data_IF_604459737765
#
_entry.id   IF_604459737765
#
_cell.length_a   1.000
_cell.length_b   1.000
_cell.length_c   1.000
_cell.angle_alpha   90.00
_cell.angle_beta   90.00
_cell.angle_gamma   90.00
#
_symmetry.space_group_name_H-M   'P 1'
#
loop_
_entity.id
_entity.type
_entity.pdbx_description
1 polymer ?
#
# COMPACT_ATOMS: atom_id res chain seq x y z
N UNK A 1 -46.22 8.33 -15.97
CA UNK A 1 -45.87 8.46 -14.36
C UNK A 1 -44.02 8.89 -14.14
N UNK A 2 -44.08 10.36 -14.47
CA UNK A 2 -42.52 10.49 -14.86
C UNK A 2 -41.87 11.47 -13.85
N UNK A 3 -41.57 11.00 -12.87
CA UNK A 3 -40.45 11.60 -11.44
C UNK A 3 -40.26 10.46 -10.64
N UNK A 4 -38.77 10.22 -11.02
CA UNK A 4 -37.66 10.05 -10.62
C UNK A 4 -36.45 9.79 -11.19
N UNK A 5 -36.00 10.62 -12.35
CA UNK A 5 -34.83 10.46 -13.22
C UNK A 5 -34.01 11.63 -12.98
N UNK A 6 -34.45 12.18 -12.77
CA UNK A 6 -33.18 13.56 -12.03
C UNK A 6 -32.87 13.58 -10.77
N UNK A 7 -33.46 13.38 -9.83
CA UNK A 7 -33.09 12.98 -8.43
C UNK A 7 -31.72 11.86 -8.29
N UNK A 8 -32.32 10.23 -8.94
CA UNK A 8 -31.12 9.52 -9.27
C UNK A 8 -29.98 9.97 -10.13
N UNK A 9 -29.88 10.69 -11.03
CA UNK A 9 -28.87 11.59 -11.95
C UNK A 9 -28.02 12.08 -11.04
N UNK A 10 -28.16 13.33 -10.13
CA UNK A 10 -28.00 13.98 -9.33
C UNK A 10 -27.45 13.70 -7.70
N UNK A 11 -27.89 12.01 -7.68
CA UNK A 11 -27.26 11.40 -6.58
C UNK A 11 -25.77 10.42 -6.57
N UNK A 12 -25.57 10.26 -8.20
CA UNK A 12 -24.61 9.21 -8.98
C UNK A 12 -23.65 10.64 -9.53
N UNK A 13 -23.98 11.50 -9.76
CA UNK A 13 -22.59 13.21 -9.52
C UNK A 13 -22.33 13.64 -8.35
N UNK A 14 -22.67 12.54 -6.75
CA UNK A 14 -22.06 13.17 -5.75
C UNK A 14 -20.52 12.14 -5.34
N UNK A 15 -20.87 11.02 -6.30
CA UNK A 15 -18.33 10.82 -6.95
C UNK A 15 -18.28 11.84 -7.02
N UNK A 16 -16.98 12.38 -5.95
CA UNK A 16 -16.70 13.52 -6.52
C UNK A 16 -16.17 13.65 -8.00
N UNK A 17 -15.97 15.05 -8.93
CA UNK A 17 -15.38 14.61 -9.76
C UNK A 17 -13.80 14.88 -9.39
N UNK A 18 -12.64 14.29 -10.27
CA UNK A 18 -11.39 13.97 -9.53
C UNK A 18 -11.20 15.76 -9.82
N UNK A 19 -10.35 16.28 -8.51
CA UNK A 19 -9.96 17.25 -8.85
C UNK A 19 -8.52 17.13 -9.53
N UNK A 20 -8.52 18.42 -11.01
CA UNK A 20 -7.77 19.06 -11.57
C UNK A 20 -6.62 18.88 -10.72
N UNK A 21 -5.53 18.27 -11.89
CA UNK A 21 -4.13 17.63 -11.43
C UNK A 21 -3.76 18.04 -10.21
N UNK A 22 -3.25 17.20 -8.96
CA UNK A 22 -2.04 17.46 -8.25
C UNK A 22 -1.05 17.99 -8.90
N UNK A 23 -0.70 19.00 -9.01
CA UNK A 23 0.93 19.34 -9.54
C UNK A 23 1.62 19.85 -8.03
N UNK A 24 2.61 19.17 -7.94
CA UNK A 24 3.78 19.33 -6.90
C UNK A 24 4.37 20.48 -7.29
N UNK A 25 3.79 21.87 -6.66
CA UNK A 25 4.84 22.86 -7.11
C UNK A 25 6.58 22.40 -6.79
N UNK A 26 6.97 22.75 -7.44
CA UNK A 26 8.45 22.65 -6.81
C UNK A 26 8.95 23.68 -5.78
N UNK A 27 9.30 22.77 -4.71
CA UNK A 27 9.59 23.42 -3.63
C UNK A 27 11.01 25.01 -3.81
N UNK A 28 10.03 26.23 -3.85
CA UNK A 28 10.87 27.31 -4.30
C UNK A 28 11.72 27.69 -2.62
N UNK A 29 12.46 27.47 -2.82
CA UNK A 29 14.03 27.97 -1.88
C UNK A 29 14.01 29.43 -1.48
N UNK A 30 13.26 30.22 -1.00
CA UNK A 30 13.68 31.94 -1.30
C UNK A 30 15.13 31.80 -1.27
N UNK A 31 15.47 32.76 -2.13
CA UNK A 31 17.03 32.96 -2.06
C UNK A 31 18.22 32.65 -3.05
N UNK A 32 17.82 31.44 -3.85
CA UNK A 32 18.86 30.84 -4.54
C UNK A 32 17.86 30.65 -6.21
N UNK A 33 18.32 31.53 -6.46
CA UNK A 33 18.01 31.91 -8.06
C UNK A 33 17.89 30.21 -9.12
N UNK A 34 17.24 29.91 -10.11
CA UNK A 34 17.29 28.45 -11.07
C UNK A 34 18.12 27.86 -11.42
N UNK A 35 19.22 27.14 -10.88
CA UNK A 35 19.90 26.25 -11.19
C UNK A 35 19.27 25.19 -12.16
N UNK A 36 19.77 24.40 -13.52
CA UNK A 36 19.59 23.36 -13.65
C UNK A 36 20.36 22.46 -13.22
N UNK A 37 19.81 21.45 -12.95
CA UNK A 37 19.91 20.18 -12.51
C UNK A 37 20.49 19.14 -13.71
N UNK A 38 21.49 19.07 -13.81
CA UNK A 38 21.57 17.89 -14.73
C UNK A 38 22.66 16.56 -14.20
N UNK A 39 21.61 15.42 -13.73
CA UNK A 39 22.07 14.75 -13.02
C UNK A 39 23.63 13.71 -13.70
N UNK A 40 24.48 13.40 -13.13
CA UNK A 40 25.21 12.74 -14.36
C UNK A 40 24.41 11.11 -14.02
N UNK A 41 24.85 10.68 -15.32
CA UNK A 41 24.22 9.24 -15.35
C UNK A 41 25.35 8.20 -14.52
N UNK A 42 24.54 7.63 -13.44
CA UNK A 42 25.32 6.32 -13.07
C UNK A 42 25.98 5.48 -13.53
N UNK A 43 27.52 5.34 -13.26
CA UNK A 43 28.22 4.27 -13.64
C UNK A 43 28.37 2.90 -12.57
N UNK A 44 28.20 1.77 -12.54
CA UNK A 44 28.42 0.96 -11.55
C UNK A 44 29.66 0.85 -11.29
N UNK A 45 30.32 1.08 -10.43
CA UNK A 45 31.49 0.92 -9.45
C UNK A 45 31.54 -0.16 -8.99
N UNK A 46 32.04 -1.69 -9.17
CA UNK A 46 32.11 -2.75 -8.50
C UNK A 46 33.17 -2.37 -6.77
N UNK A 47 32.30 -1.81 -5.96
CA UNK A 47 33.09 -1.29 -5.07
C UNK A 47 32.25 -2.55 -3.50
N UNK A 48 32.67 -3.87 -4.36
CA UNK A 48 32.99 -5.35 -3.45
C UNK A 48 33.94 -5.78 -3.03
N UNK A 49 35.77 -5.00 -3.36
CA UNK A 49 36.54 -5.26 -2.58
C UNK A 49 37.22 -4.96 -1.32
N UNK A 50 37.20 -5.22 -0.51
CA UNK A 50 38.58 -5.17 0.94
C UNK A 50 37.70 -5.83 1.48
N UNK A 51 38.64 -7.06 2.27
CA UNK A 51 38.82 -7.63 3.76
C UNK A 51 37.66 -8.41 3.72
N UNK A 52 37.06 -9.57 2.80
CA UNK A 52 36.13 -10.15 2.64
C UNK A 52 34.87 -10.49 3.45
N UNK A 53 34.12 -9.56 3.59
CA UNK A 53 32.54 -9.62 4.45
C UNK A 53 31.45 -8.85 3.88
N UNK A 54 30.54 -9.71 3.00
CA UNK A 54 29.32 -10.03 2.43
C UNK A 54 28.41 -9.10 3.66
N UNK A 55 27.73 -7.80 3.26
CA UNK A 55 26.55 -7.30 3.67
C UNK A 55 25.11 -8.29 2.39
N UNK A 56 24.48 -8.77 3.22
CA UNK A 56 22.70 -8.72 2.95
C UNK A 56 21.84 -7.75 3.38
N UNK A 57 20.87 -7.45 2.08
CA UNK A 57 20.42 -6.64 2.34
C UNK A 57 18.73 -7.27 3.00
N UNK A 58 18.41 -7.38 4.18
CA UNK A 58 17.44 -8.17 4.85
C UNK A 58 17.71 -8.99 5.72
N UNK A 59 16.81 -8.58 6.85
CA UNK A 59 16.68 -9.25 7.98
C UNK A 59 17.63 -8.82 8.92
N UNK A 60 17.31 -8.56 10.36
CA UNK A 60 17.74 -8.50 11.77
C UNK A 60 18.02 -10.45 12.07
N UNK A 61 19.27 -10.28 12.12
CA UNK A 61 20.00 -11.49 12.80
C UNK A 61 20.60 -11.08 14.71
N UNK A 62 20.08 -11.36 15.41
CA UNK A 62 20.40 -11.10 16.75
C UNK A 62 21.53 -11.50 17.47
N UNK A 63 22.13 -10.86 17.81
CA UNK A 63 24.00 -11.44 18.62
C UNK A 63 24.00 -10.28 19.41
N UNK A 64 24.84 -11.17 20.67
CA UNK A 64 24.83 -10.27 22.09
C UNK A 64 26.00 -8.62 22.02
N UNK A 65 25.62 -7.86 21.79
CA UNK A 65 26.29 -6.45 21.67
C UNK A 65 25.65 -5.59 21.15
N UNK A 66 24.66 -4.73 21.75
CA UNK A 66 23.33 -3.45 21.46
C UNK A 66 24.02 -3.03 20.52
N UNK A 67 23.12 -1.98 20.11
CA UNK A 67 22.65 -0.79 19.34
C UNK A 67 23.48 -0.19 17.87
N UNK A 68 22.16 0.05 16.97
CA UNK A 68 21.99 0.25 16.13
C UNK A 68 20.83 0.69 16.22
N UNK A 69 20.66 2.71 15.78
CA UNK A 69 19.64 3.15 16.11
C UNK A 69 18.94 3.39 14.28
N UNK A 70 17.88 3.23 14.20
CA UNK A 70 17.07 3.54 12.74
C UNK A 70 17.86 4.32 11.79
N UNK A 71 17.79 4.35 10.54
CA UNK A 71 18.42 5.29 9.56
C UNK A 71 17.31 6.20 9.41
N UNK A 72 17.32 7.47 9.16
CA UNK A 72 16.59 8.46 9.61
C UNK A 72 16.49 8.58 7.45
N UNK A 73 14.90 8.35 7.02
CA UNK A 73 15.44 9.45 5.70
C UNK A 73 16.01 10.68 5.46
N UNK A 74 16.82 10.71 4.85
CA UNK A 74 17.10 12.07 3.92
C UNK A 74 17.88 11.58 2.56
N UNK A 75 16.98 11.82 1.60
CA UNK A 75 17.72 11.69 0.00
C UNK A 75 19.43 11.67 -0.57
N UNK A 76 20.26 12.32 0.09
CA UNK A 76 20.99 12.81 -0.24
C UNK A 76 22.57 11.29 0.58
N UNK A 77 23.29 10.44 -0.28
CA UNK A 77 24.53 9.71 -0.16
C UNK A 77 25.18 10.88 -0.14
N UNK A 78 25.81 11.23 1.29
CA UNK A 78 27.03 11.39 1.19
C UNK A 78 28.11 10.85 1.20
N UNK A 79 29.93 10.83 0.74
CA UNK A 79 30.26 10.20 0.34
C UNK A 79 31.24 10.05 1.84
N UNK A 80 31.63 8.91 2.60
CA UNK A 80 31.72 8.53 3.75
C UNK A 80 32.98 9.45 4.33
N UNK A 81 33.78 10.13 3.86
CA UNK A 81 34.78 11.07 4.19
C UNK A 81 34.33 12.67 4.62
N UNK A 82 33.24 12.57 3.63
CA UNK A 82 32.61 13.77 3.94
C UNK A 82 31.68 14.08 5.03
N UNK A 83 31.16 12.81 5.43
CA UNK A 83 30.47 12.63 6.70
C UNK A 83 31.11 12.64 8.17
N UNK A 84 32.43 12.26 7.75
CA UNK A 84 33.91 12.13 8.39
C UNK A 84 34.05 13.25 9.28
N UNK A 85 34.07 14.30 8.26
CA UNK A 85 34.52 15.74 7.87
C UNK A 85 33.38 16.09 8.47
N UNK A 86 32.45 16.08 8.64
CA UNK A 86 30.85 17.03 8.66
C UNK A 86 30.78 16.58 10.49
N UNK A 87 31.60 15.66 11.08
CA UNK A 87 31.21 14.89 12.60
C UNK A 87 32.89 15.67 13.11
N UNK A 88 33.60 15.84 12.31
CA UNK A 88 34.91 16.40 13.40
C UNK A 88 35.02 17.89 13.07
N UNK A 89 34.39 18.65 12.35
CA UNK A 89 33.83 20.22 12.48
C UNK A 89 33.05 20.59 13.23
N UNK A 90 32.37 19.81 13.93
CA UNK A 90 31.58 20.30 15.36
C UNK A 90 31.10 21.48 15.06
N UNK A 91 29.66 21.43 14.93
CA UNK A 91 28.26 22.31 15.09
C UNK A 91 26.80 20.93 15.15
N UNK A 92 26.92 20.14 16.14
CA UNK A 92 25.61 19.51 16.71
C UNK A 92 25.69 20.15 17.89
N UNK A 93 25.42 21.51 18.75
CA UNK A 93 25.76 21.16 19.91
C UNK A 93 23.72 21.11 20.60
N UNK A 94 24.08 19.85 21.14
CA UNK A 94 22.55 19.61 21.92
C UNK A 94 21.72 18.58 21.21
N UNK A 95 22.53 17.36 20.98
CA UNK A 95 22.09 16.03 21.44
C UNK A 95 22.98 15.26 21.83
N UNK A 96 23.58 15.30 22.93
CA UNK A 96 23.44 13.75 24.06
C UNK A 96 22.50 13.76 24.66
N UNK A 97 22.21 12.41 25.19
CA UNK A 97 21.10 12.06 25.85
C UNK A 97 19.48 11.83 25.04
N UNK A 98 19.78 10.64 23.91
CA UNK A 98 18.56 10.23 23.53
C UNK A 98 18.44 8.53 23.93
N UNK A 99 19.46 7.90 24.90
CA UNK A 99 18.88 6.40 25.35
C UNK A 99 18.10 6.46 26.67
N UNK A 100 17.30 7.78 26.70
CA UNK A 100 16.32 7.14 27.48
C UNK A 100 14.70 7.56 26.95
N UNK A 101 14.59 8.00 25.58
CA UNK A 101 13.13 7.73 25.14
C UNK A 101 12.85 6.83 25.03
N UNK A 102 13.73 5.63 24.36
CA UNK A 102 13.20 4.87 23.91
C UNK A 102 13.26 3.31 24.72
N UNK A 103 14.20 3.59 26.18
CA UNK A 103 14.12 2.90 27.59
C UNK A 103 12.33 3.50 27.89
N UNK A 104 11.94 4.67 27.88
CA UNK A 104 10.89 5.16 28.59
C UNK A 104 9.73 4.77 27.98
N UNK A 105 9.63 4.67 25.97
CA UNK A 105 8.69 3.80 25.53
C UNK A 105 8.44 2.48 25.74
N UNK A 106 9.54 1.98 25.69
CA UNK A 106 9.67 0.49 25.95
C UNK A 106 9.02 0.08 27.45
N UNK A 107 9.57 0.53 28.55
CA UNK A 107 9.06 0.64 29.94
C UNK A 107 7.44 1.61 30.40
N UNK A 108 7.20 2.27 29.00
CA UNK A 108 5.86 2.24 29.65
C UNK A 108 5.08 1.51 28.71
N UNK A 109 5.22 0.79 27.52
CA UNK A 109 4.78 -0.35 26.53
C UNK A 109 4.66 -1.51 27.81
N UNK A 110 5.70 -2.03 28.61
CA UNK A 110 5.87 -3.06 29.06
C UNK A 110 4.71 -2.61 30.28
N UNK A 111 4.58 -1.50 30.98
CA UNK A 111 4.14 -1.14 32.03
C UNK A 111 2.14 -1.34 31.72
N UNK A 112 2.53 -0.94 30.42
CA UNK A 112 0.87 -1.09 30.39
C UNK A 112 0.42 -2.32 30.06
N UNK A 113 1.69 -3.35 28.94
CA UNK A 113 1.04 -4.50 28.83
C UNK A 113 1.01 -5.22 30.14
N UNK A 114 1.77 -5.38 31.37
CA UNK A 114 1.77 -5.46 32.76
C UNK A 114 0.51 -4.88 33.26
N UNK A 115 0.46 -3.91 33.11
CA UNK A 115 -1.42 -2.92 33.75
C UNK A 115 -2.71 -4.19 33.18
N UNK A 116 -2.39 -4.22 31.90
CA UNK A 116 -3.40 -5.04 31.13
C UNK A 116 -3.50 -6.62 31.50
N UNK A 117 -4.61 -6.50 31.53
CA UNK A 117 -5.10 -8.14 33.12
C UNK A 117 -4.82 -9.37 31.04
N UNK A 118 -4.00 -10.04 31.62
CA UNK A 118 -3.82 -11.29 30.28
C UNK A 118 -5.00 -11.63 30.19
N UNK A 119 -5.53 -11.59 28.65
CA UNK A 119 -6.57 -11.90 27.68
C UNK A 119 -6.41 -13.35 28.16
N UNK A 120 -7.29 -13.91 29.12
CA UNK A 120 -7.49 -15.31 29.57
C UNK A 120 -6.98 -16.24 28.10
N UNK A 121 -6.53 -16.78 28.03
CA UNK A 121 -6.05 -17.56 26.99
C UNK A 121 -6.87 -18.90 26.70
N UNK A 122 -8.03 -18.70 26.62
CA UNK A 122 -9.26 -20.05 26.94
C UNK A 122 -10.60 -18.75 26.28
N UNK A 123 -10.49 -18.98 25.27
CA UNK A 123 -12.06 -18.39 24.54
C UNK A 123 -11.82 -19.71 23.65
N UNK A 124 -12.66 -20.26 23.84
CA UNK A 124 -13.60 -21.34 22.95
C UNK A 124 -13.17 -21.55 21.53
N UNK A 125 -12.15 -20.99 20.89
CA UNK A 125 -11.89 -20.79 19.61
C UNK A 125 -10.88 -21.97 19.43
N UNK A 126 -10.74 -22.69 17.66
CA UNK A 126 -9.84 -23.37 17.87
C UNK A 126 -8.85 -23.17 17.99
N UNK A 127 -7.67 -23.86 18.07
CA UNK A 127 -6.40 -23.41 17.83
C UNK A 127 -6.22 -22.69 16.40
N UNK A 128 -5.07 -21.93 16.17
CA UNK A 128 -5.31 -20.92 14.73
C UNK A 128 -4.34 -22.08 14.11
N UNK A 129 -3.62 -21.62 12.85
CA UNK A 129 -2.79 -22.14 12.54
C UNK A 129 -2.22 -21.19 11.75
N UNK A 130 -0.40 -20.87 12.18
CA UNK A 130 0.41 -20.08 11.91
C UNK A 130 0.25 -18.79 12.79
N UNK A 131 1.45 -17.50 12.95
CA UNK A 131 1.55 -16.98 13.54
C UNK A 131 0.71 -15.37 12.98
N UNK A 132 0.01 -14.50 13.97
CA UNK A 132 -0.23 -13.43 13.57
C UNK A 132 0.69 -12.02 12.98
N UNK A 133 0.08 -11.02 12.46
CA UNK A 133 0.39 -9.86 11.98
C UNK A 133 0.24 -9.09 12.83
N UNK A 134 0.44 -7.90 12.75
CA UNK A 134 0.12 -6.64 13.57
C UNK A 134 -0.88 -5.69 12.29
N UNK A 135 -2.13 -5.16 12.22
CA UNK A 135 -2.43 -4.53 10.94
C UNK A 135 -2.25 -3.17 11.70
N UNK A 136 -2.39 -2.04 10.66
CA UNK A 136 -2.25 -0.72 10.62
C UNK A 136 -3.15 0.14 12.19
N UNK A 137 -4.23 -0.67 12.34
CA UNK A 137 -5.16 -0.29 13.39
C UNK A 137 -4.83 -0.66 14.78
N UNK A 138 -3.86 -1.39 14.81
CA UNK A 138 -2.81 -2.77 16.21
C UNK A 138 -3.55 -3.60 16.25
N UNK A 139 -4.45 -4.35 15.09
CA UNK A 139 -4.95 -5.42 15.60
C UNK A 139 -4.25 -6.65 14.88
N UNK A 140 -4.57 -7.49 15.86
CA UNK A 140 -4.12 -9.34 15.06
C UNK A 140 -4.49 -9.64 14.00
N UNK A 141 -3.65 -10.13 13.03
CA UNK A 141 -4.50 -10.79 11.69
C UNK A 141 -3.99 -11.96 11.74
N UNK A 142 -4.37 -13.33 11.09
CA UNK A 142 -3.40 -14.41 11.01
C UNK A 142 -4.00 -14.89 9.00
N UNK A 143 -2.83 -14.69 8.52
CA UNK A 143 -2.73 -14.55 6.84
C UNK A 143 -2.83 -16.18 6.79
N UNK A 144 -2.45 -17.06 7.56
CA UNK A 144 -3.02 -18.44 7.08
C UNK A 144 -4.00 -19.55 7.40
N UNK A 145 -5.04 -18.56 8.79
CA UNK A 145 -5.81 -19.31 9.24
C UNK A 145 -6.87 -17.50 9.11
N UNK A 146 -7.45 -17.17 8.41
CA UNK A 146 -7.85 -15.74 8.27
C UNK A 146 -9.24 -15.90 8.85
N UNK A 147 -9.81 -15.08 9.70
CA UNK A 147 -11.48 -15.40 9.74
C UNK A 147 -11.76 -13.96 9.65
N UNK A 148 -13.69 -14.11 8.97
CA UNK A 148 -14.10 -12.39 8.41
C UNK A 148 -14.09 -11.76 9.37
N UNK A 149 -14.72 -11.95 10.32
CA UNK A 149 -14.49 -11.01 11.95
C UNK A 149 -13.22 -10.23 12.28
N UNK A 150 -12.24 -10.49 11.62
CA UNK A 150 -10.93 -10.16 11.87
C UNK A 150 -10.65 -9.11 10.79
N UNK A 151 -11.61 -8.95 9.57
CA UNK A 151 -11.09 -8.26 8.38
C UNK A 151 -11.77 -7.08 8.30
N UNK A 152 -10.88 -5.72 8.68
CA UNK A 152 -11.34 -4.44 8.54
C UNK A 152 -11.28 -3.76 7.77
N UNK A 153 -11.80 -2.97 6.85
CA UNK A 153 -11.76 -1.93 5.68
C UNK A 153 -10.52 -1.08 6.01
N UNK A 154 -10.92 -0.76 7.09
CA UNK A 154 -9.54 0.82 7.59
C UNK A 154 -8.20 0.05 7.37
N UNK A 155 -7.64 -1.29 7.80
CA UNK A 155 -6.77 -1.59 7.67
C UNK A 155 -6.44 -2.34 5.88
N UNK A 156 -7.06 -2.79 5.40
CA UNK A 156 -7.56 -2.75 3.73
C UNK A 156 -6.74 -2.00 3.40
N UNK A 157 -7.53 -0.74 3.57
CA UNK A 157 -7.44 1.07 2.94
C UNK A 157 -5.69 1.89 3.04
N UNK A 158 -5.58 1.43 4.61
CA UNK A 158 -4.22 1.69 4.95
C UNK A 158 -2.96 0.63 4.35
N UNK A 159 -3.04 -0.62 4.39
CA UNK A 159 -2.18 -1.60 3.63
C UNK A 159 -1.85 -0.80 2.14
N UNK A 160 -2.84 -0.84 1.47
CA UNK A 160 -3.04 -0.94 0.14
C UNK A 160 -2.68 0.21 -0.40
N UNK A 161 -2.75 1.55 0.38
CA UNK A 161 -2.05 3.02 -0.09
C UNK A 161 -0.54 3.38 -0.33
N UNK A 162 -0.50 2.39 0.85
CA UNK A 162 0.94 2.36 0.85
C UNK A 162 1.93 1.34 -0.30
N UNK A 163 1.21 0.43 -0.14
CA UNK A 163 1.97 -0.68 -1.67
C UNK A 163 1.67 -0.23 -2.83
N UNK A 164 2.98 -0.11 -3.03
CA UNK A 164 3.10 0.24 -4.85
C UNK A 164 2.74 -0.40 -6.07
N UNK A 165 2.15 -0.54 -6.87
CA UNK A 165 1.97 -1.56 -8.16
C UNK A 165 3.55 -1.65 -8.62
N UNK A 166 3.51 -2.66 -9.15
CA UNK A 166 5.03 -2.78 -10.00
C UNK A 166 5.99 -3.07 -9.37
N UNK A 167 5.91 -3.45 -7.71
CA UNK A 167 6.70 -3.72 -7.04
C UNK A 167 7.71 -1.93 -7.10
N UNK A 168 6.68 -1.37 -7.23
CA UNK A 168 7.98 0.20 -6.96
C UNK A 168 8.51 0.89 -7.96
N UNK A 169 8.47 -0.20 -9.56
CA UNK A 169 9.31 0.08 -10.70
C UNK A 169 8.16 1.46 -11.30
N UNK A 170 7.70 2.01 -11.47
CA UNK A 170 6.97 3.19 -11.69
C UNK A 170 7.53 4.46 -11.76
N UNK A 171 7.19 5.26 -13.06
CA UNK A 171 7.52 6.73 -13.22
C UNK A 171 7.71 7.51 -11.78
N UNK A 172 6.50 7.17 -11.28
CA UNK A 172 5.53 7.54 -10.60
C UNK A 172 4.94 7.18 -9.36
N UNK A 173 4.47 7.11 -7.81
CA UNK A 173 4.07 6.27 -7.28
C UNK A 173 2.34 6.28 -7.64
N UNK A 174 2.35 5.08 -7.38
CA UNK A 174 0.98 4.37 -8.06
C UNK A 174 0.57 3.40 -7.05
N UNK A 175 -0.18 3.12 -6.09
CA UNK A 175 -0.55 2.77 -5.02
C UNK A 175 -1.62 1.14 -5.42
N UNK A 176 -1.50 0.56 -4.75
CA UNK A 176 -2.37 -0.67 -5.04
C UNK A 176 -3.60 -0.15 -4.92
N UNK A 177 -4.12 0.59 -4.18
CA UNK A 177 -5.23 1.34 -3.36
C UNK A 177 -5.94 2.26 -4.42
N UNK A 178 -5.01 3.52 -5.31
CA UNK A 178 -5.77 3.72 -6.13
C UNK A 178 -6.09 2.68 -7.52
N UNK A 179 -5.24 2.04 -7.86
CA UNK A 179 -5.96 0.86 -9.00
C UNK A 179 -7.27 0.79 -8.57
N UNK A 180 -7.71 -0.16 -7.60
CA UNK A 180 -8.55 -0.45 -7.10
C UNK A 180 -9.65 0.55 -7.62
N UNK A 181 -9.99 1.65 -6.93
CA UNK A 181 -10.12 3.23 -6.93
C UNK A 181 -10.69 3.09 -8.38
N UNK A 182 -10.03 3.41 -9.11
CA UNK A 182 -9.90 3.64 -10.87
C UNK A 182 -11.03 2.55 -11.15
N UNK A 183 -11.07 1.54 -11.01
CA UNK A 183 -11.58 -0.29 -11.41
C UNK A 183 -12.69 0.25 -11.13
N UNK A 184 -13.05 0.27 -9.19
CA UNK A 184 -14.32 0.48 -8.99
C UNK A 184 -15.41 1.75 -9.37
N UNK A 185 -14.91 2.67 -9.77
CA UNK A 185 -15.33 4.32 -10.51
C UNK A 185 -15.75 3.85 -11.97
N UNK A 186 -14.82 2.37 -12.67
CA UNK A 186 -15.27 2.58 -14.19
C UNK A 186 -16.17 1.97 -14.32
N UNK A 187 -16.27 0.56 -13.15
CA UNK A 187 -17.77 -0.35 -13.09
C UNK A 187 -18.94 0.26 -12.34
N UNK A 188 -18.63 0.91 -11.88
CA UNK A 188 -19.87 1.42 -11.13
C UNK A 188 -21.29 1.38 -11.74
N UNK A 189 -21.30 1.39 -13.29
CA UNK A 189 -22.90 1.24 -13.96
C UNK A 189 -22.91 -0.60 -14.35
N UNK A 190 -21.60 -1.48 -14.23
CA UNK A 190 -22.08 -2.73 -14.07
C UNK A 190 -22.68 -3.04 -12.84
N UNK A 191 -22.77 -2.39 -11.77
CA UNK A 191 -23.83 -2.58 -10.90
C UNK A 191 -23.31 -2.50 -9.39
N UNK A 192 -23.69 -2.30 -8.28
CA UNK A 192 -23.51 -2.28 -7.10
C UNK A 192 -22.18 -2.93 -6.21
N UNK A 193 -22.60 -4.58 -6.72
CA UNK A 193 -21.92 -5.41 -6.03
C UNK A 193 -21.07 -5.42 -7.23
N UNK A 194 -20.70 -5.51 -8.59
CA UNK A 194 -19.43 -5.72 -9.56
C UNK A 194 -18.40 -4.12 -9.59
N UNK A 195 -18.95 -3.38 -9.16
CA UNK A 195 -17.79 -2.13 -8.12
C UNK A 195 -17.15 -2.32 -6.62
N UNK A 196 -18.12 -3.19 -6.24
CA UNK A 196 -17.36 -3.56 -4.82
C UNK A 196 -16.62 -4.70 -4.91
N UNK A 197 -16.86 -5.52 -5.79
CA UNK A 197 -16.24 -6.39 -6.13
C UNK A 197 -14.46 -5.57 -7.09
N UNK A 198 -14.86 -4.89 -7.67
CA UNK A 198 -14.01 -4.50 -8.11
C UNK A 198 -12.84 -3.76 -7.48
N UNK A 199 -13.35 -2.80 -6.26
CA UNK A 199 -12.62 -2.08 -5.14
C UNK A 199 -11.73 -3.21 -4.29
N UNK A 200 -12.15 -4.34 -4.13
CA UNK A 200 -11.81 -5.17 -2.92
C UNK A 200 -11.32 -6.48 -3.88
N UNK A 201 -11.20 -6.46 -5.19
CA UNK A 201 -9.90 -7.36 -5.96
C UNK A 201 -8.98 -8.19 -5.41
N UNK A 202 -8.15 -6.80 -5.01
CA UNK A 202 -6.84 -7.04 -4.83
C UNK A 202 -6.59 -6.78 -3.07
N UNK A 203 -7.50 -7.01 -2.44
CA UNK A 203 -7.64 -6.72 -0.57
C UNK A 203 -7.15 -7.85 -0.40
N UNK A 204 -6.97 -8.88 -0.47
CA UNK A 204 -5.82 -9.91 -0.44
C UNK A 204 -4.39 -9.50 0.43
N UNK A 205 -3.80 -8.62 -0.53
CA UNK A 205 -2.52 -8.05 -0.60
C UNK A 205 -1.86 -7.03 0.26
N UNK A 206 -3.44 -6.87 0.74
CA UNK A 206 -3.20 -6.12 2.45
C UNK A 206 -2.16 -6.68 3.74
N UNK A 207 -2.83 -8.18 3.36
CA UNK A 207 -2.23 -9.22 4.61
C UNK A 207 -1.20 -10.19 3.43
N UNK A 208 -1.27 -10.16 2.34
CA UNK A 208 0.13 -11.05 1.45
C UNK A 208 0.97 -10.30 0.49
N UNK A 209 0.61 -9.19 0.71
CA UNK A 209 1.68 -8.34 -0.68
C UNK A 209 1.16 -8.41 -1.70
N UNK A 210 1.65 -7.32 -3.01
CA UNK A 210 1.43 -7.17 -3.75
C UNK A 210 3.00 -7.94 -4.68
N UNK A 211 2.61 -9.32 -4.52
CA UNK A 211 3.87 -9.85 -5.39
C UNK A 211 3.64 -9.86 -6.64
N UNK A 212 5.18 -9.03 -7.59
CA UNK A 212 4.79 -9.48 -9.00
C UNK A 212 4.75 -10.87 -9.92
N UNK A 213 3.57 -10.42 -10.75
CA UNK A 213 3.42 -12.09 -11.59
C UNK A 213 4.05 -13.10 -12.11
N UNK A 214 5.15 -12.78 -12.34
CA UNK A 214 6.37 -13.56 -12.50
C UNK A 214 6.74 -13.98 -11.19
N UNK A 215 6.97 -13.78 -10.31
CA UNK A 215 7.07 -14.61 -9.13
C UNK A 215 5.76 -15.13 -8.37
N UNK A 216 4.90 -14.93 -8.75
CA UNK A 216 3.69 -15.21 -7.77
C UNK A 216 3.14 -16.91 -8.04
N UNK A 217 3.98 -17.55 -9.56
CA UNK A 217 3.97 -18.53 -9.58
C UNK A 217 5.19 -19.99 -8.85
N UNK A 218 6.09 -18.74 -8.18
CA UNK A 218 7.97 -19.82 -7.40
C UNK A 218 6.59 -19.63 -5.95
N UNK A 219 6.14 -19.02 -5.49
CA UNK A 219 6.16 -18.89 -4.15
C UNK A 219 5.17 -20.28 -3.47
N UNK A 220 5.20 -21.19 -2.91
CA UNK A 220 4.87 -22.61 -2.71
C UNK A 220 3.73 -21.78 -1.76
N UNK A 221 2.39 -22.26 -1.37
CA UNK A 221 1.79 -22.01 -0.45
C UNK A 221 0.84 -20.69 -0.46
N UNK A 222 1.45 -19.84 -1.16
CA UNK A 222 1.23 -18.31 -1.46
C UNK A 222 -0.15 -18.22 -2.03
N UNK A 223 -0.55 -18.44 -3.00
CA UNK A 223 -1.69 -18.82 -3.57
C UNK A 223 -2.71 -19.35 -2.79
N UNK A 224 -2.71 -20.23 -2.14
CA UNK A 224 -3.49 -20.83 -1.28
C UNK A 224 -3.75 -20.33 -0.29
N UNK A 225 -2.42 -19.19 0.18
CA UNK A 225 -2.83 -18.33 1.78
C UNK A 225 -3.78 -17.08 0.80
N UNK A 226 -3.35 -16.50 -0.40
CA UNK A 226 -3.97 -15.38 -0.92
C UNK A 226 -5.45 -15.54 -1.14
N UNK A 227 -6.32 -16.85 -1.34
CA UNK A 227 -7.17 -17.57 -2.28
C UNK A 227 -8.20 -17.80 -0.46
N UNK A 228 -7.28 -17.96 0.22
CA UNK A 228 -8.06 -18.03 2.11
C UNK A 228 -8.15 -16.82 2.35
N UNK A 229 -7.69 -15.76 2.46
CA UNK A 229 -7.40 -14.05 2.77
C UNK A 229 -8.50 -13.82 2.19
N UNK A 230 -8.68 -13.99 0.75
CA UNK A 230 -9.72 -13.43 -0.22
C UNK A 230 -11.25 -13.82 0.17
N UNK A 231 -11.68 -14.92 0.69
CA UNK A 231 -12.42 -15.43 1.19
C UNK A 231 -13.09 -14.97 2.30
N UNK A 232 -12.26 -14.94 2.90
CA UNK A 232 -12.84 -13.97 4.28
C UNK A 232 -13.45 -12.63 4.28
N UNK A 233 -12.41 -12.28 3.33
CA UNK A 233 -12.72 -10.70 2.64
C UNK A 233 -14.42 -10.75 2.06
N UNK A 234 -14.17 -11.77 0.88
CA UNK A 234 -15.41 -12.15 0.64
C UNK A 234 -16.66 -12.33 1.46
N UNK A 235 -16.09 -13.54 2.04
CA UNK A 235 -17.62 -13.55 3.37
C UNK A 235 -17.87 -11.95 4.58
N UNK A 236 -17.10 -11.85 4.92
CA UNK A 236 -16.81 -10.38 5.75
C UNK A 236 -17.54 -8.81 4.97
N UNK A 237 -17.68 -9.06 4.12
CA UNK A 237 -18.01 -7.74 2.90
C UNK A 237 -19.36 -8.27 1.90
N UNK A 238 -19.71 -9.03 1.88
CA UNK A 238 -20.93 -10.17 1.85
C UNK A 238 -20.83 -9.97 -0.27
N UNK A 239 -19.38 -10.57 -0.88
CA UNK A 239 -19.39 -10.73 -2.01
C UNK A 239 -19.75 -12.04 -2.16
N UNK A 240 -19.90 -11.98 -3.93
CA UNK A 240 -19.99 -13.02 -4.55
C UNK A 240 -18.41 -14.24 -3.86
N UNK A 241 -18.43 -15.34 -4.20
CA UNK A 241 -17.51 -16.47 -3.61
C UNK A 241 -16.68 -16.44 -5.04
N UNK A 242 -17.09 -16.19 -5.88
CA UNK A 242 -16.34 -15.91 -7.52
C UNK A 242 -16.07 -14.61 -7.81
N UNK A 243 -14.85 -14.05 -8.41
CA UNK A 243 -14.68 -12.72 -9.16
C UNK A 243 -15.73 -12.87 -10.26
N UNK A 244 -16.26 -11.89 -10.16
CA UNK A 244 -17.29 -11.65 -11.48
C UNK A 244 -16.29 -10.99 -12.63
N UNK A 245 -16.80 -11.73 -13.65
CA UNK A 245 -15.67 -11.70 -15.43
C UNK A 245 -15.30 -10.46 -15.64
N UNK A 246 -16.65 -9.74 -15.30
CA UNK A 246 -16.12 -7.77 -16.20
C UNK A 246 -15.15 -7.78 -14.88
N UNK A 247 -14.83 -7.71 -13.58
CA UNK A 247 -13.93 -7.56 -12.96
C UNK A 247 -12.53 -7.58 -13.48
N UNK A 248 -11.98 -9.49 -13.96
CA UNK A 248 -10.84 -9.89 -14.04
C UNK A 248 -11.04 -9.63 -15.78
N UNK A 249 -11.67 -8.80 -16.41
CA UNK A 249 -11.35 -8.20 -17.45
C UNK A 249 -10.65 -6.74 -17.69
N UNK A 250 -11.59 -6.30 -16.70
CA UNK A 250 -11.41 -5.05 -15.95
C UNK A 250 -10.02 -5.16 -15.65
N UNK A 251 -9.59 -5.82 -14.92
CA UNK A 251 -7.66 -5.67 -14.13
C UNK A 251 -6.80 -6.33 -14.90
N UNK A 252 -7.40 -7.44 -16.45
CA UNK A 252 -6.70 -7.28 -17.36
C UNK A 252 -6.14 -5.83 -18.09
N UNK A 253 -7.10 -5.04 -18.28
CA UNK A 253 -7.60 -3.83 -19.00
C UNK A 253 -6.47 -2.61 -18.92
N UNK A 254 -7.23 -2.52 -17.31
CA UNK A 254 -6.15 -1.72 -16.88
C UNK A 254 -4.97 -1.39 -16.93
N UNK A 255 -4.29 -2.26 -16.87
CA UNK A 255 -2.60 -2.58 -17.47
C UNK A 255 -2.68 -1.69 -18.25
N UNK A 256 -3.53 -1.14 -19.65
CA UNK A 256 -3.39 -0.47 -20.80
C UNK A 256 -2.92 0.98 -20.36
N UNK A 257 -3.92 1.52 -19.65
CA UNK A 257 -3.90 2.68 -18.85
C UNK A 257 -2.64 2.94 -17.88
N UNK A 258 -1.99 1.73 -17.21
CA UNK A 258 -0.71 2.23 -16.42
C UNK A 258 0.47 1.96 -17.25
N UNK A 259 0.66 1.74 -18.59
CA UNK A 259 1.63 1.67 -19.16
C UNK A 259 2.64 3.04 -19.19
N UNK A 260 2.02 4.16 -19.28
CA UNK A 260 1.86 5.47 -19.39
C UNK A 260 2.97 5.75 -17.85
N UNK A 261 2.61 4.88 -16.98
CA UNK A 261 3.53 5.23 -16.10
C UNK A 261 4.64 4.36 -15.95
N UNK A 262 5.16 3.61 -16.81
CA UNK A 262 6.36 2.80 -17.10
C UNK A 262 7.08 3.17 -18.17
N UNK A 263 8.29 2.83 -18.51
CA UNK A 263 9.45 2.93 -19.47
C UNK A 263 9.02 2.00 -20.73
N UNK A 264 8.95 2.69 -21.73
CA UNK A 264 8.36 1.81 -22.80
C UNK A 264 9.07 0.43 -23.20
N UNK A 265 8.34 -1.06 -23.07
CA UNK A 265 8.93 -1.68 -23.69
C UNK A 265 8.36 -2.56 -24.51
N UNK A 266 8.74 -3.52 -25.35
CA UNK A 266 8.21 -4.50 -26.43
C UNK A 266 6.81 -5.30 -26.15
N UNK A 267 6.82 -5.85 -25.03
CA UNK A 267 5.62 -6.45 -24.58
C UNK A 267 4.51 -5.48 -24.20
N UNK A 268 4.42 -4.23 -24.15
CA UNK A 268 3.40 -3.04 -23.59
C UNK A 268 2.52 -3.54 -25.21
N UNK A 269 2.98 -4.23 -26.17
CA UNK A 269 2.11 -3.75 -27.60
C UNK A 269 1.20 -5.09 -27.40
N UNK A 270 1.02 -6.14 -26.38
CA UNK A 270 0.33 -6.54 -25.97
C UNK A 270 -1.19 -6.11 -25.31
N UNK A 271 -1.17 -5.09 -24.82
CA UNK A 271 -2.28 -4.26 -23.99
C UNK A 271 -2.59 -2.90 -25.39
N UNK A 272 -2.22 -2.64 -26.48
CA UNK A 272 -2.72 -1.75 -27.38
C UNK A 272 -4.12 -1.92 -27.55
N UNK A 273 -4.78 -0.36 -27.16
CA UNK A 273 -6.36 -0.45 -27.87
C UNK A 273 -7.10 -1.62 -26.95
N UNK A 274 -6.79 -1.94 -25.54
CA UNK A 274 -7.13 -2.58 -24.84
C UNK A 274 -7.99 -2.19 -23.73
N UNK A 275 -7.62 -0.37 -23.49
CA UNK A 275 -7.84 0.48 -22.67
C UNK A 275 -9.03 0.21 -21.72
N UNK A 276 -9.09 0.23 -20.55
CA UNK A 276 -10.16 0.25 -19.54
C UNK A 276 -10.54 1.43 -20.00
N UNK A 277 -9.72 2.51 -19.89
CA UNK A 277 -10.08 4.26 -19.92
C UNK A 277 -10.37 4.83 -19.32
N UNK A 278 -9.21 4.67 -17.96
CA UNK A 278 -9.12 5.38 -17.02
C UNK A 278 -8.24 5.99 -16.96
N UNK A 279 -7.89 7.60 -15.71
CA UNK A 279 -7.01 8.46 -15.71
C UNK A 279 -6.69 8.01 -14.35
N UNK A 280 -4.96 7.78 -14.40
CA UNK A 280 -3.81 7.57 -13.24
C UNK A 280 -3.93 8.91 -13.10
N UNK A 281 -3.88 9.04 -11.50
CA UNK A 281 -3.71 10.39 -10.28
C UNK A 281 -2.73 10.65 -9.94
N UNK A 282 -2.03 9.34 -9.59
CA UNK A 282 -0.65 9.39 -8.68
C UNK A 282 -1.08 9.76 -7.13
N UNK A 283 -2.04 9.81 -6.71
CA UNK A 283 -2.39 9.87 -5.41
C UNK A 283 -1.09 9.80 -4.33
N UNK A 284 -1.13 10.79 -3.07
CA UNK A 284 -0.35 10.27 -2.17
C UNK A 284 -1.11 9.29 -1.19
N UNK A 285 -0.02 8.24 -0.32
CA UNK A 285 -0.71 6.90 0.09
C UNK A 285 -2.27 7.75 1.01
N UNK A 286 -1.85 9.02 1.64
CA UNK A 286 -3.00 9.73 2.65
C UNK A 286 -4.23 9.95 1.26
N UNK A 287 -4.44 10.74 0.27
CA UNK A 287 -4.90 10.45 -0.52
C UNK A 287 -5.90 9.24 -1.06
N UNK A 288 -4.91 8.02 -1.77
CA UNK A 288 -5.09 6.99 -1.89
C UNK A 288 -6.26 6.04 -0.38
N UNK A 289 -5.56 6.74 0.45
CA UNK A 289 -6.77 5.47 1.65
C UNK A 289 -8.05 6.41 2.35
N UNK A 290 -8.12 7.76 1.92
CA UNK A 290 -9.01 8.45 1.94
C UNK A 290 -10.36 7.96 0.33
N UNK A 291 -9.52 8.06 -0.74
CA UNK A 291 -10.61 7.64 -2.11
C UNK A 291 -11.02 6.67 -1.47
N UNK A 292 -10.04 5.66 -1.51
CA UNK A 292 -10.79 3.79 -1.26
C UNK A 292 -11.84 3.92 -0.20
N UNK A 293 -11.86 4.64 1.19
CA UNK A 293 -12.44 4.39 2.08
C UNK A 293 -13.94 5.43 1.60
N UNK A 294 -13.70 6.51 0.75
CA UNK A 294 -15.27 6.89 0.78
C UNK A 294 -16.00 6.17 -0.89
N UNK A 295 -14.70 5.57 -1.84
CA UNK A 295 -15.52 4.89 -2.48
C UNK A 295 -16.01 3.53 -2.01
N UNK A 296 -15.23 2.81 -0.89
CA UNK A 296 -15.79 2.07 0.00
C UNK A 296 -17.38 2.27 0.59
N UNK A 297 -17.56 3.22 1.38
CA UNK A 297 -18.62 4.04 1.89
C UNK A 297 -19.64 4.33 0.78
N UNK A 298 -19.71 4.76 0.15
CA UNK A 298 -20.22 4.86 -1.00
C UNK A 298 -21.25 3.79 -1.68
N UNK A 299 -20.03 2.93 -2.28
CA UNK A 299 -20.73 1.63 -2.82
C UNK A 299 -21.56 0.84 -1.48
N UNK A 300 -21.30 0.84 -0.05
CA UNK A 300 -22.28 0.18 0.62
C UNK A 300 -23.21 0.96 0.74
N UNK A 301 -23.40 1.92 0.96
CA UNK A 301 -24.63 3.12 0.93
C UNK A 301 -25.52 2.53 -0.60
N UNK A 302 -25.26 2.48 -1.48
CA UNK A 302 -25.65 2.48 -2.37
C UNK A 302 -26.56 1.12 -2.34
N UNK A 303 -25.29 -0.24 -2.08
CA UNK A 303 -26.14 -1.39 -2.00
C UNK A 303 -27.12 -1.58 -0.62
N UNK A 304 -26.68 -0.97 0.12
CA UNK A 304 -28.04 -0.61 1.90
C UNK A 304 -29.39 -0.03 1.04
N UNK A 305 -29.72 0.81 0.43
CA UNK A 305 -30.75 1.17 -1.09
C UNK A 305 -31.22 0.37 -1.46
N UNK A 306 -30.71 -0.66 -2.35
CA UNK A 306 -31.12 -1.59 -2.97
C UNK A 306 -30.84 -0.71 -4.36
N UNK A 307 -29.42 -0.01 -4.53
CA UNK A 307 -29.71 0.29 -5.61
C UNK A 307 -28.98 -0.85 -6.75
N UNK A 308 -29.05 -0.75 -7.94
CA UNK A 308 -28.72 -2.08 -9.02
C UNK A 308 -27.26 -1.24 -9.60
#
# INVERSE_FOLDING_TARGET
MTMNTAREAAMLAAIPNPPEQYNPEPLMVEGLGAVPVVLPKYSPANDNVEGGKRYHSGGLVGGPGGDVAPIMKIDHVIPRAQYEAIMERGQYVGLRRHTDIGARVVAAVEKEIAASRPLSSDSGHPARTGDFMQTATGRKFWPLDPRSEEVFIEDIAHSLSLQCRYAGHCLRFYSVAEHCVLMARKLRWEGVDVALWALLHDAAEAYTVDVPRPLKRHLVGYKEAEAKVMAAIADRFGLAAEMPAVVHDADNRIIADELVNLVPMEWHARYAGQELGVTLRYWSPEKAREEFMATFDALMDCRARGMA
#
